data_IF_195686228938
#
_entry.id   IF_195686228938
#
_cell.length_a   1.000
_cell.length_b   1.000
_cell.length_c   1.000
_cell.angle_alpha   90.00
_cell.angle_beta   90.00
_cell.angle_gamma   90.00
#
_symmetry.space_group_name_H-M   'P 1'
#
loop_
_entity.id
_entity.type
_entity.pdbx_description
1 polymer ?
#
# COMPACT_ATOMS: atom_id res chain seq x y z
N UNK A 1 -21.09 -14.20 -2.93
CA UNK A 1 -19.85 -13.81 -2.20
C UNK A 1 -18.86 -13.87 -3.00
N UNK A 2 -18.42 -12.57 -2.65
CA UNK A 2 -17.32 -11.61 -3.20
C UNK A 2 -15.66 -12.76 -2.73
N UNK A 3 -15.23 -13.20 -3.76
CA UNK A 3 -13.59 -13.50 -3.23
C UNK A 3 -12.93 -12.34 -3.44
N UNK A 4 -12.15 -11.96 -1.85
CA UNK A 4 -11.22 -11.15 -2.09
C UNK A 4 -9.61 -11.78 -2.00
N UNK A 5 -9.20 -13.14 -2.61
CA UNK A 5 -8.22 -13.41 -3.29
C UNK A 5 -7.52 -13.86 -4.68
N UNK A 6 -8.83 -13.19 -5.31
CA UNK A 6 -8.86 -13.45 -6.33
C UNK A 6 -9.45 -11.88 -7.10
N UNK A 7 -8.64 -11.12 -8.03
CA UNK A 7 -8.71 -10.65 -9.14
C UNK A 7 -10.01 -10.86 -10.17
N UNK A 8 -11.19 -9.72 -10.62
CA UNK A 8 -12.02 -10.15 -11.73
C UNK A 8 -11.03 -10.00 -12.73
N UNK A 9 -11.42 -10.20 -14.16
CA UNK A 9 -10.47 -10.38 -15.11
C UNK A 9 -11.02 -8.90 -16.15
N UNK A 10 -12.24 -8.19 -15.56
CA UNK A 10 -12.18 -7.22 -16.20
C UNK A 10 -12.21 -5.73 -15.70
N UNK A 11 -11.26 -6.08 -14.74
CA UNK A 11 -11.47 -4.88 -13.93
C UNK A 11 -10.72 -3.06 -14.63
N UNK A 12 -11.34 -2.08 -14.68
CA UNK A 12 -10.55 -0.72 -15.41
C UNK A 12 -9.18 -0.55 -14.98
N UNK A 13 -8.37 -0.36 -15.98
CA UNK A 13 -7.44 -0.15 -15.64
C UNK A 13 -7.20 1.39 -15.41
N UNK A 14 -5.91 1.87 -14.11
CA UNK A 14 -5.80 2.88 -13.66
C UNK A 14 -4.84 3.82 -14.62
N UNK A 15 -5.04 5.17 -14.83
CA UNK A 15 -4.37 5.88 -16.06
C UNK A 15 -3.15 6.29 -14.82
N UNK A 16 -2.40 7.24 -15.50
CA UNK A 16 -1.49 7.47 -14.74
C UNK A 16 -1.91 9.17 -14.69
N UNK A 17 -2.30 9.91 -14.12
CA UNK A 17 -2.96 10.63 -13.95
C UNK A 17 -1.71 12.33 -13.75
N UNK A 18 -0.83 11.85 -13.23
CA UNK A 18 0.25 12.69 -12.81
C UNK A 18 0.28 13.06 -11.17
N UNK A 19 -0.43 12.64 -10.50
CA UNK A 19 -0.71 13.13 -9.41
C UNK A 19 0.33 12.41 -7.85
N UNK A 20 0.93 12.33 -8.67
CA UNK A 20 2.71 11.33 -7.75
C UNK A 20 3.71 11.81 -8.50
N UNK A 21 3.93 12.58 -9.51
CA UNK A 21 5.08 12.96 -10.10
C UNK A 21 5.71 14.01 -8.81
N UNK A 22 5.47 14.63 -7.94
CA UNK A 22 5.63 15.47 -7.08
C UNK A 22 6.77 14.35 -5.95
N UNK A 23 6.61 12.80 -5.70
CA UNK A 23 6.79 12.39 -4.62
C UNK A 23 8.67 12.09 -4.33
N UNK A 24 8.89 11.60 -6.32
CA UNK A 24 10.41 10.94 -6.20
C UNK A 24 11.12 12.58 -5.62
N UNK A 25 11.99 12.14 -4.41
CA UNK A 25 13.09 13.23 -3.73
C UNK A 25 12.73 13.75 -2.43
N UNK A 26 11.14 13.49 -1.95
CA UNK A 26 10.86 13.87 -1.17
C UNK A 26 11.21 13.16 0.25
N UNK A 27 11.27 13.60 1.52
CA UNK A 27 11.29 13.24 2.64
C UNK A 27 10.41 12.41 3.11
N UNK A 28 10.02 11.31 3.70
CA UNK A 28 8.96 10.47 4.39
C UNK A 28 8.88 11.79 5.46
N UNK A 29 7.44 11.99 6.40
CA UNK A 29 7.55 13.09 7.57
C UNK A 29 7.81 12.24 8.49
N UNK A 30 7.67 13.26 9.18
CA UNK A 30 8.45 12.64 10.65
C UNK A 30 7.29 12.79 11.83
N UNK A 31 6.21 11.79 11.20
CA UNK A 31 4.83 10.98 12.05
C UNK A 31 5.01 9.83 12.55
N UNK A 32 4.68 9.55 13.84
CA UNK A 32 4.53 8.47 14.58
C UNK A 32 3.12 7.84 13.75
N UNK A 33 2.82 6.58 13.49
CA UNK A 33 1.77 5.54 12.76
C UNK A 33 1.74 4.88 13.85
N UNK A 34 0.63 3.96 14.48
CA UNK A 34 0.57 3.33 14.35
C UNK A 34 0.22 1.79 13.82
N UNK A 35 0.56 0.61 14.15
CA UNK A 35 0.89 -0.62 13.21
C UNK A 35 0.46 -1.95 13.90
N UNK A 36 0.15 -2.62 13.28
CA UNK A 36 -0.62 -3.76 13.31
C UNK A 36 0.01 -4.90 14.17
N UNK A 37 1.67 -4.40 14.59
CA UNK A 37 2.53 -5.19 15.34
C UNK A 37 2.20 -4.48 17.03
N UNK A 38 1.50 -3.70 17.35
CA UNK A 38 1.62 -3.23 18.53
C UNK A 38 2.53 -1.87 18.76
N UNK A 39 3.65 -1.81 17.93
CA UNK A 39 4.12 -0.75 17.90
C UNK A 39 3.61 0.59 17.05
N UNK A 40 4.72 2.33 17.29
CA UNK A 40 4.46 3.08 16.50
C UNK A 40 5.03 3.21 15.75
N UNK A 41 5.49 3.67 14.20
CA UNK A 41 6.51 3.88 13.29
C UNK A 41 6.57 5.09 12.77
N UNK A 42 7.62 5.53 12.69
CA UNK A 42 7.52 7.12 12.11
C UNK A 42 8.99 6.42 10.78
N UNK A 43 8.37 6.86 9.88
CA UNK A 43 9.33 6.50 8.29
C UNK A 43 10.45 7.31 8.09
N UNK A 44 10.41 8.53 8.74
CA UNK A 44 11.44 9.75 8.82
C UNK A 44 12.66 8.71 9.39
N UNK A 45 12.60 7.81 10.43
CA UNK A 45 13.60 7.62 10.91
C UNK A 45 14.21 6.19 10.57
N UNK A 46 13.59 5.48 9.26
CA UNK A 46 13.80 4.54 9.13
C UNK A 46 14.88 4.41 8.08
N UNK A 47 16.28 3.44 8.18
CA UNK A 47 17.35 3.76 7.71
C UNK A 47 17.60 2.44 6.46
N UNK A 48 17.94 2.85 5.35
CA UNK A 48 17.56 1.25 4.34
C UNK A 48 16.51 1.36 3.22
N UNK A 49 16.23 0.41 2.80
CA UNK A 49 15.42 0.25 2.01
C UNK A 49 14.45 0.19 2.91
N UNK A 50 12.93 1.30 2.04
CA UNK A 50 12.18 0.47 2.78
C UNK A 50 10.87 0.64 1.50
N UNK A 51 10.23 -0.25 1.16
CA UNK A 51 8.91 -0.34 0.77
C UNK A 51 7.54 -0.32 1.40
N UNK A 52 7.24 0.74 0.61
CA UNK A 52 5.81 1.52 1.84
C UNK A 52 4.62 1.06 0.71
N UNK A 53 3.58 0.06 0.67
CA UNK A 53 2.35 -0.13 -0.41
C UNK A 53 1.34 0.64 0.25
N UNK A 54 0.85 1.58 -0.57
CA UNK A 54 0.09 2.67 0.31
C UNK A 54 -1.81 1.56 -0.58
N UNK A 55 -2.50 1.26 -0.06
CA UNK A 55 -3.50 0.41 -0.97
C UNK A 55 -4.95 1.41 -0.37
N UNK A 56 -5.82 1.14 -1.03
CA UNK A 56 -7.27 1.87 -0.37
C UNK A 56 -7.70 1.77 0.48
N UNK A 57 -8.29 0.17 0.59
CA UNK A 57 -9.05 -0.16 1.80
C UNK A 57 -9.19 -2.02 0.89
N UNK A 58 -8.89 -2.47 2.20
CA UNK A 58 -9.20 -4.32 2.33
C UNK A 58 -10.70 -4.13 2.27
N UNK A 59 -10.83 -5.39 1.81
CA UNK A 59 -12.25 -5.56 2.81
C UNK A 59 -12.26 -7.08 3.53
N UNK A 60 -13.30 -7.24 4.01
CA UNK A 60 -13.18 -8.43 5.04
C UNK A 60 -14.27 -9.59 4.53
N UNK A 61 -14.35 -10.87 4.82
CA UNK A 61 -14.61 -12.15 4.37
C UNK A 61 -16.30 -11.82 5.39
N UNK A 62 -16.96 -12.09 4.42
CA UNK A 62 -18.46 -12.02 4.53
C UNK A 62 -19.10 -10.99 4.56
N UNK A 63 -18.21 -9.55 4.29
CA UNK A 63 -18.66 -8.54 4.29
C UNK A 63 -18.88 -7.34 3.07
N UNK A 64 -19.97 -7.34 2.43
CA UNK A 64 -19.92 -6.31 1.26
C UNK A 64 -18.64 -5.28 0.74
N UNK A 65 -18.49 -5.67 -0.09
CA UNK A 65 -17.87 -4.12 -0.48
C UNK A 65 -18.48 -2.67 -1.09
N UNK A 66 -18.19 -1.58 -0.83
CA UNK A 66 -18.81 -0.40 -1.54
C UNK A 66 -19.48 -0.82 -2.92
N UNK A 67 -20.46 -0.28 -3.35
CA UNK A 67 -21.30 -0.70 -4.24
C UNK A 67 -20.59 0.11 -5.11
N UNK A 68 -20.24 -0.55 -6.42
CA UNK A 68 -19.68 0.48 -7.53
C UNK A 68 -18.17 -0.07 -7.25
N UNK A 69 -17.55 -0.20 -6.08
CA UNK A 69 -16.08 -0.53 -6.03
C UNK A 69 -15.27 -1.28 -7.34
N UNK A 70 -15.64 -2.13 -7.90
CA UNK A 70 -15.05 -3.02 -8.89
C UNK A 70 -14.82 -2.06 -10.39
N UNK A 71 -16.08 -1.11 -10.42
CA UNK A 71 -16.06 -0.15 -11.53
C UNK A 71 -14.93 1.19 -11.31
N UNK A 72 -14.28 1.68 -10.39
CA UNK A 72 -13.14 2.39 -9.89
C UNK A 72 -11.77 1.62 -9.78
N UNK A 73 -11.30 2.25 -11.29
CA UNK A 73 -9.90 2.26 -11.47
C UNK A 73 -8.96 2.21 -10.34
N UNK A 74 -8.53 0.89 -10.52
CA UNK A 74 -7.07 0.63 -9.16
C UNK A 74 -7.86 0.62 -7.76
N UNK A 75 -8.77 0.19 -7.56
CA UNK A 75 -9.63 -0.08 -6.19
C UNK A 75 -9.78 -1.64 -5.72
N UNK A 76 -10.68 -2.00 -6.84
CA UNK A 76 -9.76 -3.42 -6.42
C UNK A 76 -8.54 -4.06 -6.63
N UNK A 77 -8.60 -5.07 -5.29
CA UNK A 77 -6.99 -5.90 -5.42
C UNK A 77 -6.12 -5.73 -4.29
N UNK A 78 -6.92 -5.24 -2.67
CA UNK A 78 -5.42 -5.30 -1.96
C UNK A 78 -5.16 -5.93 -1.10
N UNK A 79 -6.31 -7.07 -1.22
CA UNK A 79 -6.17 -8.62 -0.63
C UNK A 79 -4.80 -9.12 -1.50
N UNK A 80 -5.14 -9.43 -3.01
CA UNK A 80 -4.24 -10.07 -3.74
C UNK A 80 -2.87 -9.26 -3.45
N UNK A 81 -2.63 -7.63 -3.54
CA UNK A 81 -1.28 -6.94 -3.79
C UNK A 81 -0.35 -7.30 -1.79
N UNK A 82 -1.44 -7.55 -0.88
CA UNK A 82 -0.91 -7.82 0.41
C UNK A 82 -0.29 -9.55 0.27
N UNK A 83 -0.85 -10.82 -0.42
CA UNK A 83 -0.13 -11.47 -0.51
C UNK A 83 0.60 -11.90 -1.36
N UNK A 84 0.75 -11.02 -2.53
CA UNK A 84 1.93 -11.08 -3.14
C UNK A 84 2.86 -10.62 -2.72
N UNK A 85 2.73 -9.52 -1.73
CA UNK A 85 4.02 -9.28 -0.94
C UNK A 85 4.55 -9.87 -0.30
N UNK A 86 3.82 -10.49 0.59
CA UNK A 86 3.74 -11.93 2.03
C UNK A 86 4.90 -13.15 0.95
N UNK A 87 4.50 -13.21 0.29
CA UNK A 87 4.79 -14.39 -0.43
C UNK A 87 6.39 -14.22 -1.33
N UNK A 88 6.44 -12.86 -1.56
CA UNK A 88 7.87 -12.20 -2.45
C UNK A 88 8.76 -11.54 -0.65
N UNK A 89 8.20 -11.88 0.29
CA UNK A 89 8.73 -10.94 1.28
C UNK A 89 10.44 -11.47 1.50
N UNK A 90 10.37 -12.46 1.51
CA UNK A 90 11.92 -13.07 1.89
C UNK A 90 13.13 -12.56 0.61
N UNK A 91 12.73 -12.58 -0.84
CA UNK A 91 13.37 -12.03 -1.78
C UNK A 91 13.66 -10.04 -1.74
N UNK A 92 12.61 -9.54 -1.11
CA UNK A 92 12.83 -8.46 -0.88
C UNK A 92 13.88 -8.13 0.21
N UNK A 93 13.66 -8.87 1.07
CA UNK A 93 14.48 -9.13 2.72
C UNK A 93 16.29 -8.84 1.90
N UNK A 94 16.25 -10.08 1.09
CA UNK A 94 17.96 -10.56 0.68
C UNK A 94 18.43 -9.39 -0.07
N UNK A 95 17.41 -8.39 -0.92
CA UNK A 95 17.62 -7.45 -1.82
C UNK A 95 17.78 -6.21 -0.71
N UNK A 96 17.87 -5.97 0.64
CA UNK A 96 17.73 -5.30 1.48
C UNK A 96 17.26 -4.25 1.65
N UNK A 97 15.86 -4.85 1.23
CA UNK A 97 14.31 -3.86 1.71
C UNK A 97 13.38 -4.78 2.80
N UNK A 98 12.79 -3.55 3.47
CA UNK A 98 12.11 -3.96 4.67
C UNK A 98 10.78 -3.57 4.00
N UNK A 99 9.28 -4.00 4.08
CA UNK A 99 8.28 -3.78 3.64
C UNK A 99 7.01 -3.41 4.25
N UNK A 100 6.36 -2.33 4.15
CA UNK A 100 4.78 -2.10 5.09
C UNK A 100 4.05 -1.70 4.13
N UNK A 101 2.88 -2.52 4.66
CA UNK A 101 1.51 -1.38 4.23
C UNK A 101 1.29 -0.19 4.65
N UNK A 102 0.61 0.19 3.86
CA UNK A 102 -0.35 1.80 4.66
C UNK A 102 -1.46 2.13 4.17
N UNK A 103 -2.39 2.27 4.88
CA UNK A 103 -3.80 2.83 4.67
C UNK A 103 -4.54 3.31 5.47
N UNK A 104 -5.60 4.17 5.13
CA UNK A 104 -6.42 5.18 6.54
C UNK A 104 -7.57 4.32 7.14
N UNK A 105 -7.58 3.16 6.59
CA UNK A 105 -8.00 1.89 7.66
C UNK A 105 -7.69 1.87 9.30
N UNK A 106 -8.65 1.76 10.56
CA UNK A 106 -7.75 1.65 11.85
C UNK A 106 -6.48 0.42 11.62
N UNK A 107 -6.39 1.04 12.19
CA UNK A 107 -4.72 -0.38 12.75
C UNK A 107 -5.65 -1.94 13.10
N UNK A 108 -7.03 -1.70 13.92
CA UNK A 108 -8.22 -3.16 14.01
C UNK A 108 -8.55 -3.63 13.21
N UNK A 109 -8.64 -2.87 12.13
CA UNK A 109 -9.30 -3.59 10.86
C UNK A 109 -8.04 -3.60 9.57
N UNK A 110 -6.94 -3.53 9.90
CA UNK A 110 -5.82 -3.64 9.31
C UNK A 110 -5.47 -4.80 9.85
N UNK A 111 -5.19 -5.12 11.39
CA UNK A 111 -5.03 -6.19 11.90
C UNK A 111 -5.93 -7.60 11.43
N UNK A 112 -7.06 -7.28 11.55
CA UNK A 112 -7.60 -8.44 10.81
C UNK A 112 -7.33 -8.99 9.78
N UNK A 113 -6.74 -8.18 8.61
CA UNK A 113 -6.39 -8.27 7.53
C UNK A 113 -5.01 -9.51 7.70
N UNK A 114 -4.22 -8.90 8.42
CA UNK A 114 -2.41 -8.82 8.72
C UNK A 114 -2.64 -10.61 9.46
N UNK A 115 -3.64 -10.88 10.32
CA UNK A 115 -3.41 -12.19 10.78
C UNK A 115 -4.00 -13.13 9.92
N UNK A 116 -5.50 -13.01 9.67
CA UNK A 116 -6.05 -13.68 8.44
C UNK A 116 -5.10 -13.97 7.27
N UNK A 117 -4.49 -13.12 6.57
CA UNK A 117 -3.18 -13.31 5.50
C UNK A 117 -1.87 -14.02 6.35
N UNK A 118 -1.46 -14.11 7.00
CA UNK A 118 -0.89 -14.54 7.76
C UNK A 118 0.78 -12.95 7.23
N UNK A 119 0.45 -12.21 7.23
CA UNK A 119 1.66 -11.09 6.87
C UNK A 119 3.02 -11.07 7.51
N UNK A 120 3.89 -11.30 7.18
CA UNK A 120 5.20 -11.30 8.10
C UNK A 120 5.87 -9.55 8.18
N UNK A 121 5.30 -9.10 7.61
CA UNK A 121 5.69 -7.09 8.30
C UNK A 121 4.26 -6.66 8.50
N UNK A 122 4.54 -5.69 9.47
CA UNK A 122 3.32 -4.64 9.43
C UNK A 122 2.23 -3.83 8.55
N UNK A 123 1.50 -3.53 8.97
CA UNK A 123 0.41 -2.17 8.46
C UNK A 123 0.38 -1.28 8.94
N UNK A 124 0.81 -0.54 8.35
CA UNK A 124 0.36 1.16 9.43
C UNK A 124 -0.85 1.43 8.92
N UNK A 125 -1.33 2.25 10.11
CA UNK A 125 -2.54 3.42 9.83
C UNK A 125 -2.21 4.73 9.97
N UNK A 126 -2.66 5.36 8.42
CA UNK A 126 -3.23 6.69 8.59
C UNK A 126 -4.16 7.61 8.78
N UNK A 127 -5.31 6.78 9.69
CA UNK A 127 -6.19 7.21 9.56
C UNK A 127 -6.66 8.87 10.24
N UNK A 128 -5.56 9.53 10.60
CA UNK A 128 -5.99 10.84 10.92
C UNK A 128 -5.38 11.52 9.89
N UNK A 129 -5.17 11.14 8.18
CA UNK A 129 -4.37 11.48 6.80
C UNK A 129 -3.21 12.39 7.61
N UNK A 130 -2.24 11.88 8.21
CA UNK A 130 -1.20 12.91 8.90
C UNK A 130 -0.06 12.42 7.20
N UNK A 131 0.31 11.36 7.14
CA UNK A 131 0.91 10.89 5.92
C UNK A 131 0.56 11.40 4.78
N UNK A 132 -0.53 11.13 4.28
CA UNK A 132 -1.33 11.50 3.09
C UNK A 132 -1.09 13.16 2.80
N UNK A 133 -1.27 14.27 3.92
CA UNK A 133 -1.13 15.27 4.37
C UNK A 133 0.10 15.70 3.70
N UNK A 134 0.99 14.82 4.78
CA UNK A 134 2.59 15.72 4.35
C UNK A 134 2.96 15.69 3.22
N UNK A 135 3.45 14.34 2.43
CA UNK A 135 3.73 13.85 0.95
C UNK A 135 1.82 14.52 -0.36
N UNK A 136 1.17 14.94 0.56
CA UNK A 136 -0.06 15.17 -0.78
C UNK A 136 -0.37 13.77 -1.60
N UNK A 137 -0.09 12.85 -0.97
CA UNK A 137 -0.74 11.57 -1.75
C UNK A 137 -2.06 11.32 -2.12
N UNK A 138 -2.36 11.06 -3.56
CA UNK A 138 -3.51 11.26 -4.12
C UNK A 138 -4.60 10.05 -3.19
N UNK A 139 -5.77 10.78 -3.61
CA UNK A 139 -6.86 9.95 -2.81
C UNK A 139 -8.09 10.27 -3.82
N UNK A 140 -9.28 9.42 -3.19
CA UNK A 140 -10.30 9.27 -3.82
C UNK A 140 -11.48 9.50 -3.31
N UNK A 141 -12.76 9.71 -3.62
CA UNK A 141 -13.73 9.32 -2.51
C UNK A 141 -14.54 7.90 -2.90
N UNK A 142 -15.14 7.23 -2.09
CA UNK A 142 -15.94 6.05 -2.61
C UNK A 142 -16.80 6.03 -1.50
N UNK A 143 -17.64 5.62 -1.38
CA UNK A 143 -18.75 5.44 -0.18
C UNK A 143 -18.49 6.66 0.65
N UNK A 144 -18.47 7.58 0.98
CA UNK A 144 -18.13 8.66 2.08
C UNK A 144 -17.14 8.81 2.28
N UNK A 145 -15.85 8.00 1.96
CA UNK A 145 -14.58 7.72 2.75
C UNK A 145 -13.60 8.52 1.46
N UNK A 146 -12.45 9.25 2.09
CA UNK A 146 -11.54 9.34 1.90
C UNK A 146 -10.48 8.54 1.88
N UNK A 147 -10.08 7.84 0.13
CA UNK A 147 -9.17 6.73 0.64
C UNK A 147 -8.09 7.21 -0.54
N UNK A 148 -6.92 6.78 0.03
CA UNK A 148 -5.48 6.41 -0.75
C UNK A 148 -5.41 5.62 -2.01
N UNK A 149 -5.02 6.42 -3.04
CA UNK A 149 -5.05 5.51 -3.89
C UNK A 149 -3.80 4.23 -4.36
N UNK A 150 -4.12 3.43 -4.85
CA UNK A 150 -2.50 2.27 -5.10
C UNK A 150 -1.81 3.29 -5.40
N UNK A 151 -0.46 3.09 -4.43
CA UNK A 151 0.88 4.03 -4.71
C UNK A 151 2.35 3.33 -4.05
N UNK A 152 3.05 2.63 -4.70
CA UNK A 152 3.87 1.42 -4.17
C UNK A 152 5.10 2.78 -4.10
N UNK A 153 6.15 2.84 -2.90
CA UNK A 153 6.90 4.09 -2.48
C UNK A 153 8.22 3.25 -2.15
N UNK A 154 9.66 3.12 -2.87
CA UNK A 154 10.71 2.90 -2.92
C UNK A 154 11.35 4.01 -1.92
N UNK A 155 11.87 4.28 -0.67
CA UNK A 155 12.90 5.12 -0.09
C UNK A 155 13.63 4.52 0.44
N UNK A 156 15.01 5.35 0.68
CA UNK A 156 16.32 4.84 1.11
C UNK A 156 17.06 5.96 1.96
N UNK A 157 16.89 5.79 3.28
CA UNK A 157 17.18 6.48 4.38
C UNK A 157 16.48 7.90 4.39
N UNK A 158 15.21 7.17 4.07
CA UNK A 158 13.82 8.20 4.49
C UNK A 158 13.39 8.93 3.25
N UNK A 159 14.47 9.11 1.95
CA UNK A 159 14.03 9.43 0.91
C UNK A 159 13.22 8.95 0.05
N UNK A 160 12.02 9.41 -0.71
CA UNK A 160 11.42 8.56 -2.18
C UNK A 160 12.49 8.41 -3.02
N UNK A 161 12.66 7.17 -3.54
CA UNK A 161 13.86 7.37 -4.82
C UNK A 161 13.04 6.78 -5.79
N UNK A 162 12.03 6.08 -5.72
CA UNK A 162 11.06 5.55 -6.69
C UNK A 162 10.01 5.63 -6.37
N UNK A 163 8.76 5.64 -7.51
CA UNK A 163 7.33 5.55 -7.62
C UNK A 163 6.91 4.63 -8.35
N UNK A 164 5.48 3.80 -8.11
CA UNK A 164 5.11 2.70 -8.75
C UNK A 164 3.47 3.44 -8.58
N UNK A 165 3.25 3.64 -9.83
CA UNK A 165 2.00 4.51 -9.97
C UNK A 165 1.61 4.38 -11.18
N UNK A 166 0.54 4.34 -12.26
CA UNK A 166 -0.29 3.50 -11.74
C UNK A 166 0.44 2.12 -11.60
N UNK A 167 -0.93 1.03 -10.62
CA UNK A 167 -0.22 -0.33 -10.10
C UNK A 167 -1.22 -1.23 -11.03
N UNK A 168 -1.03 -2.09 -11.94
CA UNK A 168 -2.04 -2.45 -12.07
C UNK A 168 -1.39 -3.82 -13.38
N UNK A 169 -2.15 -5.47 -12.89
CA UNK A 169 -2.54 -5.52 -11.47
C UNK A 169 -1.92 -5.48 -10.73
N UNK A 170 -3.00 -5.41 -9.27
CA UNK A 170 -2.32 -4.86 -8.20
C UNK A 170 -1.11 -6.03 -8.00
N UNK A 171 -1.57 -7.34 -7.90
CA UNK A 171 -0.49 -8.25 -7.58
C UNK A 171 0.85 -8.34 -8.19
N UNK A 172 0.75 -8.15 -9.12
CA UNK A 172 2.28 -7.36 -9.77
C UNK A 172 3.23 -6.26 -8.83
N UNK A 173 2.82 -5.59 -8.34
CA UNK A 173 3.35 -4.79 -7.27
C UNK A 173 4.93 -4.98 -6.80
N UNK A 174 4.84 -6.47 -6.25
CA UNK A 174 6.38 -6.91 -5.99
C UNK A 174 7.38 -7.31 -6.69
N UNK A 175 6.61 -7.44 -7.93
CA UNK A 175 7.43 -8.29 -9.15
C UNK A 175 8.55 -6.85 -9.87
N UNK A 176 7.79 -5.67 -9.35
CA UNK A 176 8.07 -4.54 -9.98
C UNK A 176 9.19 -3.57 -9.20
N UNK A 177 8.77 -3.80 -8.12
CA UNK A 177 9.69 -3.81 -7.15
C UNK A 177 11.00 -4.44 -7.24
N UNK A 178 10.78 -5.42 -7.02
CA UNK A 178 12.32 -6.51 -7.08
C UNK A 178 13.33 -6.14 -8.15
N UNK A 179 12.19 -5.85 -9.45
CA UNK A 179 13.46 -6.00 -10.91
C UNK A 179 13.82 -4.52 -10.27
N UNK A 180 13.44 -2.94 -9.85
CA UNK A 180 13.40 -1.82 -9.14
C UNK A 180 15.15 -2.22 -8.66
N UNK A 181 14.91 -3.03 -7.38
CA UNK A 181 15.88 -3.11 -6.01
C UNK A 181 16.80 -3.54 -6.49
N UNK A 182 16.86 -4.46 -7.94
CA UNK A 182 17.67 -5.65 -8.59
C UNK A 182 18.69 -5.14 -9.24
N UNK A 183 18.30 -3.50 -9.92
CA UNK A 183 19.32 -2.55 -10.97
C UNK A 183 19.64 -0.75 -9.71
N UNK A 184 19.37 -1.18 -8.59
CA UNK A 184 19.46 0.25 -7.75
C UNK A 184 20.20 -0.72 -6.50
#
# INVERSE_FOLDING_TARGET
MTNLNQLPTDLPIPEDDGSTNHLKGMKLPNVSLNATNGRTVNFGDIKGKLVIYCYPMTGQPNVALPDGWDQIPGARGCTPQSCSFRDHYQELQELGAEVVGLSVQTTEYQKEMADRLHLPFPVVSDVNYQFQKALNMPTFVAAGMTLLKRVTLIANNGVIEAVHYPIFPSDSDPTWVIDYLKGH
#
